data_IF_034208049662
#
_entry.id   IF_034208049662
#
_cell.length_a   1.000
_cell.length_b   1.000
_cell.length_c   1.000
_cell.angle_alpha   90.00
_cell.angle_beta   90.00
_cell.angle_gamma   90.00
#
_symmetry.space_group_name_H-M   'P 1'
#
loop_
_entity.id
_entity.type
_entity.pdbx_description
1 polymer ?
#
# COMPACT_ATOMS: atom_id res chain seq x y z
N UNK A 1 45.82 -52.04 -44.66
CA UNK A 1 45.84 -50.62 -44.60
C UNK A 1 44.96 -50.09 -43.91
N UNK A 2 45.18 -49.55 -42.63
CA UNK A 2 44.38 -48.98 -41.57
C UNK A 2 44.84 -47.77 -41.60
N UNK A 3 44.18 -46.88 -41.73
CA UNK A 3 44.95 -45.06 -41.49
C UNK A 3 44.32 -45.13 -39.88
N UNK A 4 44.57 -44.75 -38.99
CA UNK A 4 44.44 -44.32 -37.54
C UNK A 4 44.70 -42.60 -37.54
N UNK A 5 43.18 -42.15 -37.40
CA UNK A 5 43.21 -40.82 -37.11
C UNK A 5 43.08 -40.09 -35.97
N UNK A 6 44.15 -39.29 -35.41
CA UNK A 6 44.08 -38.56 -34.14
C UNK A 6 43.69 -37.36 -34.36
N UNK A 7 42.26 -37.09 -33.45
CA UNK A 7 41.47 -36.30 -33.47
C UNK A 7 42.30 -35.30 -31.68
N UNK A 8 42.81 -34.22 -32.29
CA UNK A 8 43.52 -33.54 -31.30
C UNK A 8 42.38 -32.36 -31.11
N UNK A 9 41.74 -32.38 -29.67
CA UNK A 9 41.14 -31.63 -29.36
C UNK A 9 41.58 -30.45 -28.68
N UNK A 10 41.25 -29.40 -29.75
CA UNK A 10 41.16 -27.57 -29.15
C UNK A 10 40.72 -27.19 -28.60
N UNK A 11 41.12 -26.65 -27.17
CA UNK A 11 40.23 -25.95 -26.35
C UNK A 11 40.32 -24.50 -27.25
N UNK A 12 38.94 -24.19 -27.10
CA UNK A 12 39.46 -22.90 -27.52
C UNK A 12 38.66 -21.58 -26.14
N UNK A 13 39.94 -21.00 -25.77
CA UNK A 13 39.85 -19.96 -24.86
C UNK A 13 38.84 -18.95 -25.24
N UNK A 14 37.64 -18.19 -25.36
CA UNK A 14 36.65 -17.10 -25.71
C UNK A 14 37.17 -16.25 -24.54
N UNK A 15 38.28 -15.33 -24.95
CA UNK A 15 38.17 -13.93 -24.46
C UNK A 15 36.96 -12.88 -24.86
N UNK A 16 36.02 -12.80 -23.57
CA UNK A 16 35.14 -12.31 -24.23
C UNK A 16 35.90 -10.39 -24.21
N UNK A 17 36.09 -9.95 -25.27
CA UNK A 17 36.30 -8.51 -25.17
C UNK A 17 35.36 -7.10 -24.28
N UNK A 18 35.17 -6.93 -23.39
CA UNK A 18 33.92 -5.65 -23.33
C UNK A 18 34.42 -4.49 -23.62
N UNK A 19 33.78 -4.55 -25.24
CA UNK A 19 33.69 -3.43 -25.54
C UNK A 19 32.46 -2.29 -24.85
N UNK A 20 33.00 -1.48 -23.98
CA UNK A 20 32.09 -0.27 -23.27
C UNK A 20 31.99 0.59 -24.06
N UNK A 21 30.84 0.92 -25.04
CA UNK A 21 30.53 1.55 -25.89
C UNK A 21 29.83 3.20 -24.69
N UNK A 22 30.53 3.96 -24.26
CA UNK A 22 29.61 5.05 -23.98
C UNK A 22 29.27 6.03 -24.99
N UNK A 23 27.77 5.83 -24.78
CA UNK A 23 26.82 6.51 -25.69
C UNK A 23 26.60 7.70 -24.42
N UNK A 24 27.02 8.69 -25.15
CA UNK A 24 26.37 9.99 -24.16
C UNK A 24 25.08 10.28 -24.75
N UNK A 25 24.24 9.98 -24.05
CA UNK A 25 22.43 10.07 -24.37
C UNK A 25 21.62 10.86 -23.08
N UNK A 26 21.14 11.78 -23.85
CA UNK A 26 20.03 12.67 -22.87
C UNK A 26 20.27 11.48 -21.37
N UNK A 27 20.00 12.66 -20.66
CA UNK A 27 19.89 11.91 -19.18
C UNK A 27 18.38 12.35 -18.83
N UNK A 28 17.53 10.54 -19.62
CA UNK A 28 16.54 10.48 -18.94
C UNK A 28 16.62 10.50 -17.69
N UNK A 29 15.48 10.88 -16.84
CA UNK A 29 15.15 10.53 -15.12
C UNK A 29 15.74 9.09 -14.56
N UNK A 30 16.69 8.69 -14.33
CA UNK A 30 16.45 7.29 -13.61
C UNK A 30 15.45 6.78 -13.60
N UNK A 31 14.78 6.27 -13.83
CA UNK A 31 13.63 4.94 -13.30
C UNK A 31 14.84 4.04 -12.37
N UNK A 32 14.53 4.16 -11.45
CA UNK A 32 15.10 2.99 -10.64
C UNK A 32 13.63 2.12 -10.48
N UNK A 33 13.88 1.30 -11.31
CA UNK A 33 13.38 0.16 -11.43
C UNK A 33 14.17 -0.62 -10.46
N UNK A 34 12.91 -1.12 -9.13
CA UNK A 34 13.05 -1.99 -8.16
C UNK A 34 13.90 -2.71 -8.35
N UNK A 35 15.25 -2.73 -7.98
CA UNK A 35 15.54 -3.84 -8.31
C UNK A 35 15.51 -5.24 -7.57
N UNK A 36 14.56 -5.78 -8.34
CA UNK A 36 14.11 -6.87 -7.59
C UNK A 36 14.43 -8.11 -8.05
N UNK A 37 15.44 -8.60 -6.98
CA UNK A 37 15.78 -9.56 -7.13
C UNK A 37 17.04 -9.58 -5.68
N UNK A 38 16.33 -9.36 -4.41
CA UNK A 38 16.74 -10.18 -3.13
C UNK A 38 15.65 -11.36 -3.03
N UNK A 39 16.06 -12.32 -3.51
CA UNK A 39 15.47 -13.16 -2.80
C UNK A 39 15.82 -12.98 -1.29
N UNK A 40 15.21 -12.96 -0.43
CA UNK A 40 15.43 -12.17 1.01
C UNK A 40 15.34 -10.62 1.26
N UNK A 41 14.83 -10.02 -0.02
CA UNK A 41 14.43 -9.20 0.76
C UNK A 41 13.70 -8.32 1.98
N UNK A 42 14.29 -8.32 2.98
CA UNK A 42 13.36 -8.05 4.43
C UNK A 42 12.68 -6.34 4.28
N UNK A 43 11.44 -7.80 4.50
CA UNK A 43 10.07 -6.76 4.53
C UNK A 43 8.97 -7.22 5.56
N UNK A 44 8.43 -6.43 6.30
CA UNK A 44 6.83 -6.65 7.21
C UNK A 44 5.80 -6.38 6.28
N UNK A 45 4.98 -7.13 6.41
CA UNK A 45 3.41 -6.70 5.50
C UNK A 45 2.59 -6.68 6.41
N UNK A 46 1.58 -5.91 6.19
CA UNK A 46 0.27 -5.32 7.10
C UNK A 46 -0.88 -5.52 6.16
N UNK A 47 -1.25 -6.54 6.37
CA UNK A 47 -2.79 -6.75 5.82
C UNK A 47 -4.12 -6.44 6.54
N UNK A 48 -5.31 -5.77 5.96
CA UNK A 48 -6.07 -4.63 6.27
C UNK A 48 -6.93 -5.84 6.36
N UNK A 49 -8.35 -6.25 7.20
CA UNK A 49 -9.54 -6.64 7.17
C UNK A 49 -10.49 -5.69 7.51
N UNK A 50 -11.43 -6.07 6.78
CA UNK A 50 -12.92 -5.17 7.01
C UNK A 50 -13.89 -6.38 6.80
N UNK A 51 -14.55 -6.12 7.84
CA UNK A 51 -15.95 -7.12 7.89
C UNK A 51 -16.96 -7.60 6.85
N UNK A 52 -16.91 -6.05 6.02
CA UNK A 52 -17.43 -6.38 4.61
C UNK A 52 -16.46 -5.08 3.85
N UNK A 53 -16.60 -5.50 2.39
CA UNK A 53 -16.00 -4.61 1.75
C UNK A 53 -16.79 -4.40 0.30
N UNK A 54 -17.96 -4.76 0.16
CA UNK A 54 -18.91 -4.29 -0.63
C UNK A 54 -19.34 -3.20 -1.17
N UNK A 55 -18.78 -2.62 -2.21
CA UNK A 55 -18.83 -0.70 -2.35
C UNK A 55 -17.70 0.12 -2.12
N UNK A 56 -16.94 -0.10 -1.38
CA UNK A 56 -15.62 0.61 -0.85
C UNK A 56 -14.97 0.99 -2.27
N UNK A 57 -14.93 2.79 -2.18
CA UNK A 57 -14.18 3.51 -3.40
C UNK A 57 -13.33 4.11 -2.68
N UNK A 58 -13.50 4.41 -1.64
CA UNK A 58 -12.26 5.09 -1.21
C UNK A 58 -10.99 4.79 -0.09
N UNK A 59 -9.79 5.04 0.03
CA UNK A 59 -9.29 4.83 1.09
C UNK A 59 -8.82 5.47 1.70
N UNK A 60 -8.33 5.57 2.90
CA UNK A 60 -7.55 6.69 3.54
C UNK A 60 -6.58 5.62 4.64
N UNK A 61 -5.13 6.13 5.12
CA UNK A 61 -4.32 5.67 5.74
C UNK A 61 -3.06 6.34 5.95
N UNK A 62 -2.79 5.99 7.41
CA UNK A 62 -1.37 7.26 7.85
C UNK A 62 -0.29 6.27 8.43
N UNK A 63 0.85 6.52 7.94
CA UNK A 63 2.07 6.24 8.75
C UNK A 63 2.95 7.15 8.94
N UNK A 64 3.52 6.83 10.46
CA UNK A 64 4.84 7.63 10.76
C UNK A 64 5.71 6.61 10.90
N UNK A 65 6.81 7.49 9.85
CA UNK A 65 8.03 6.74 10.19
C UNK A 65 8.98 6.99 11.21
N UNK A 66 9.17 6.29 11.88
CA UNK A 66 9.46 5.90 13.36
C UNK A 66 11.58 6.27 12.81
N UNK A 67 11.94 4.90 12.06
CA UNK A 67 12.93 5.12 12.00
C UNK A 67 13.23 4.94 10.06
N UNK A 68 14.58 5.78 9.30
CA UNK A 68 14.47 5.66 8.09
C UNK A 68 16.25 5.43 7.68
N UNK A 69 16.45 4.76 6.29
CA UNK A 69 17.74 5.31 5.64
C UNK A 69 17.62 4.13 4.40
N UNK A 70 18.79 4.24 3.68
CA UNK A 70 19.19 3.99 2.40
C UNK A 70 17.89 3.33 1.67
N UNK A 71 17.28 2.93 0.80
CA UNK A 71 16.59 1.59 0.35
C UNK A 71 15.50 1.27 0.92
N UNK A 72 14.74 1.98 2.05
CA UNK A 72 13.23 2.28 2.25
C UNK A 72 13.10 2.57 1.50
N UNK A 73 11.48 1.59 1.78
CA UNK A 73 10.03 1.58 1.23
C UNK A 73 9.05 1.42 2.56
N UNK A 74 8.58 2.55 2.26
CA UNK A 74 7.00 2.90 3.31
C UNK A 74 5.64 2.98 2.39
N UNK A 75 5.21 1.65 1.97
CA UNK A 75 4.29 1.35 1.44
C UNK A 75 3.00 1.54 2.57
N UNK A 76 2.15 2.81 2.27
CA UNK A 76 1.01 2.91 2.80
C UNK A 76 -0.42 2.79 2.26
N UNK A 77 -0.89 2.47 1.78
CA UNK A 77 -1.85 1.57 0.68
C UNK A 77 -1.28 1.01 -0.74
N UNK A 78 -1.54 -0.55 -0.60
CA UNK A 78 -1.67 -1.13 -1.53
C UNK A 78 -2.53 -1.98 -1.87
N UNK A 79 -3.12 -2.38 -2.66
CA UNK A 79 -4.57 -2.99 -3.50
C UNK A 79 -3.72 -4.40 -4.61
N UNK A 80 -4.27 -5.43 -4.16
CA UNK A 80 -3.94 -6.20 -5.23
C UNK A 80 -5.61 -6.70 -6.61
N UNK A 81 -7.15 -5.62 -6.17
CA UNK A 81 -7.24 -5.44 -7.64
C UNK A 81 -8.07 -4.28 -6.74
N UNK A 82 -7.79 -3.09 -8.25
CA UNK A 82 -6.86 -3.22 -9.48
C UNK A 82 -5.41 -3.25 -8.69
N UNK A 83 -4.29 -3.63 -9.06
CA UNK A 83 -2.99 -3.97 -8.48
C UNK A 83 -2.96 -2.42 -8.49
N UNK A 84 -2.30 -1.75 -7.75
CA UNK A 84 -1.09 -0.32 -7.12
C UNK A 84 -0.40 -0.35 -5.82
N UNK A 85 0.04 0.23 -5.62
CA UNK A 85 0.77 0.80 -4.39
C UNK A 85 1.01 2.59 -4.31
N UNK A 86 1.08 3.15 -3.08
CA UNK A 86 1.58 4.68 -2.71
C UNK A 86 2.33 4.32 -1.65
N UNK A 87 3.22 5.13 -1.69
CA UNK A 87 4.43 5.55 -0.31
C UNK A 87 5.23 6.15 -0.59
N UNK A 88 6.23 6.37 0.70
CA UNK A 88 7.71 7.13 0.34
C UNK A 88 8.74 6.16 0.19
N UNK A 89 9.94 6.73 0.02
CA UNK A 89 11.17 5.94 -0.59
C UNK A 89 12.32 7.03 0.02
N UNK A 90 13.37 5.99 0.81
CA UNK A 90 14.68 6.76 1.24
C UNK A 90 15.33 6.27 0.11
N UNK A 91 16.39 7.01 -0.78
CA UNK A 91 17.38 6.30 -2.04
C UNK A 91 18.55 7.10 -1.47
N UNK A 92 19.55 6.91 -1.68
CA UNK A 92 20.94 7.51 -1.68
C UNK A 92 21.68 6.98 -3.17
N UNK A 93 21.77 8.38 -3.60
CA UNK A 93 22.86 8.04 -4.72
C UNK A 93 24.16 7.30 -4.11
N UNK A 94 24.66 6.39 -5.41
CA UNK A 94 25.83 5.60 -4.82
C UNK A 94 27.09 6.50 -4.98
N UNK A 95 26.60 7.57 -5.80
CA UNK A 95 27.81 7.64 -6.89
C UNK A 95 28.63 9.43 -5.88
N UNK A 96 26.88 10.05 -4.98
CA UNK A 96 27.44 11.65 -5.05
C UNK A 96 26.87 11.46 -3.77
N UNK A 97 26.43 10.37 -3.09
CA UNK A 97 26.24 10.58 -1.68
C UNK A 97 25.00 11.19 -1.58
N UNK A 98 24.12 12.05 -1.94
CA UNK A 98 22.57 12.38 -2.49
C UNK A 98 21.45 11.38 -1.81
N UNK A 99 20.95 11.89 -0.52
CA UNK A 99 19.69 10.98 -0.01
C UNK A 99 18.31 12.02 -0.58
N UNK A 100 17.15 10.76 -1.65
CA UNK A 100 16.52 11.93 -2.17
C UNK A 100 15.18 10.90 -1.40
N UNK A 101 14.72 11.66 -0.59
CA UNK A 101 13.16 11.17 -0.22
C UNK A 101 11.92 11.40 -1.06
N UNK A 102 11.59 10.82 -2.09
CA UNK A 102 10.92 10.76 -3.21
C UNK A 102 9.37 9.91 -2.13
N UNK A 103 8.02 10.24 -3.28
CA UNK A 103 7.07 9.87 -2.91
C UNK A 103 7.01 9.06 -4.15
N UNK A 104 6.05 7.56 -4.47
CA UNK A 104 6.07 6.92 -5.17
C UNK A 104 4.77 6.32 -5.24
N UNK A 105 4.01 6.06 -6.31
CA UNK A 105 2.87 5.85 -6.93
C UNK A 105 3.06 5.07 -8.24
N UNK A 106 2.46 3.23 -7.82
CA UNK A 106 2.83 2.60 -8.53
C UNK A 106 1.63 2.12 -9.11
N UNK A 107 1.29 1.30 -10.72
CA UNK A 107 0.27 0.59 -11.16
C UNK A 107 0.60 -0.19 -12.02
N UNK A 108 -0.03 -1.90 -11.52
CA UNK A 108 0.56 -2.73 -12.70
C UNK A 108 -0.88 -2.54 -14.09
N UNK A 109 0.09 -3.31 -14.91
CA UNK A 109 -0.42 -3.50 -16.28
C UNK A 109 -1.55 -4.83 -16.02
N UNK A 110 -2.84 -4.75 -16.41
CA UNK A 110 -3.73 -5.67 -16.58
C UNK A 110 -3.59 -6.87 -17.39
N UNK A 111 -2.93 -7.40 -17.56
CA UNK A 111 -2.92 -8.53 -18.89
C UNK A 111 -3.81 -9.97 -18.58
N UNK A 112 -4.33 -10.07 -19.65
CA UNK A 112 -5.36 -10.88 -19.66
C UNK A 112 -4.87 -12.72 -20.00
N UNK A 113 -3.22 -12.57 -20.51
CA UNK A 113 -2.67 -13.87 -20.80
C UNK A 113 -1.76 -13.93 -19.44
N UNK A 114 -1.60 -13.33 -18.40
CA UNK A 114 -0.71 -13.91 -17.65
C UNK A 114 0.61 -12.65 -17.34
N UNK A 115 0.62 -12.20 -16.19
CA UNK A 115 1.96 -10.80 -16.45
C UNK A 115 3.00 -11.50 -16.42
N UNK A 116 3.89 -10.98 -17.44
CA UNK A 116 5.65 -11.26 -17.52
C UNK A 116 5.99 -10.61 -16.42
N UNK A 117 6.43 -11.28 -15.40
CA UNK A 117 7.44 -11.28 -14.18
C UNK A 117 8.82 -10.83 -13.97
N UNK A 118 9.46 -10.77 -15.34
CA UNK A 118 10.87 -10.92 -15.89
C UNK A 118 10.78 -9.81 -16.90
N UNK A 119 10.36 -9.25 -17.32
CA UNK A 119 9.99 -8.17 -18.68
C UNK A 119 10.19 -6.98 -18.33
N UNK A 120 11.11 -6.70 -19.10
CA UNK A 120 11.64 -4.76 -19.05
C UNK A 120 10.08 -4.40 -19.33
N UNK A 121 10.26 -3.17 -19.09
CA UNK A 121 9.51 -2.01 -19.13
C UNK A 121 8.51 -1.86 -20.97
N UNK A 122 9.81 -2.25 -21.70
CA UNK A 122 9.22 -1.83 -23.05
C UNK A 122 8.54 -3.41 -23.37
N UNK A 123 8.69 -4.25 -22.45
CA UNK A 123 7.85 -5.30 -23.14
C UNK A 123 6.35 -5.31 -22.22
N UNK A 124 5.60 -3.89 -22.02
CA UNK A 124 4.55 -3.62 -21.98
C UNK A 124 3.22 -3.87 -22.52
N UNK A 125 1.98 -4.67 -21.89
CA UNK A 125 1.25 -5.23 -23.36
C UNK A 125 0.40 -4.07 -23.85
N UNK A 126 -0.20 -4.09 -25.17
CA UNK A 126 -0.75 -2.98 -26.19
C UNK A 126 -2.27 -3.16 -25.40
N UNK A 127 -2.71 -4.15 -24.86
CA UNK A 127 -4.49 -4.41 -24.40
C UNK A 127 -3.83 -4.42 -22.95
N UNK A 128 -4.61 -3.45 -22.15
CA UNK A 128 -4.58 -3.67 -20.47
C UNK A 128 -3.41 -2.85 -19.95
N UNK A 129 -2.73 -2.21 -20.86
CA UNK A 129 -1.96 -1.53 -20.21
C UNK A 129 -2.89 -0.32 -19.29
N UNK A 130 -1.94 -0.01 -18.18
CA UNK A 130 -2.24 1.27 -17.09
C UNK A 130 -1.83 2.38 -17.73
N UNK A 131 -2.41 3.89 -17.68
CA UNK A 131 -1.51 4.60 -18.28
C UNK A 131 -1.83 6.06 -16.99
N UNK A 132 -1.33 6.62 -16.80
CA UNK A 132 -1.68 7.94 -16.25
C UNK A 132 -2.16 8.95 -17.23
N UNK A 133 -3.72 8.98 -16.72
CA UNK A 133 -4.07 10.41 -17.52
C UNK A 133 -4.43 11.49 -16.66
N UNK A 134 -4.11 11.68 -15.52
CA UNK A 134 -3.86 13.07 -14.97
C UNK A 134 -2.90 12.69 -14.12
N UNK A 135 -1.85 13.98 -14.16
CA UNK A 135 -0.12 14.22 -13.66
C UNK A 135 -0.43 15.37 -12.44
N UNK A 136 -0.38 15.02 -11.19
CA UNK A 136 -0.36 15.95 -10.26
C UNK A 136 0.91 16.96 -10.50
N UNK A 137 0.82 18.43 -9.99
CA UNK A 137 1.77 19.35 -9.93
C UNK A 137 3.78 18.63 -9.03
N UNK A 138 4.25 19.06 -10.01
CA UNK A 138 5.53 18.28 -9.45
C UNK A 138 5.74 16.54 -9.73
N UNK A 139 4.89 15.98 -10.42
CA UNK A 139 4.87 14.61 -10.48
C UNK A 139 5.67 14.10 -11.76
N UNK A 140 6.60 13.43 -11.52
CA UNK A 140 7.28 12.95 -12.93
C UNK A 140 6.14 11.23 -13.16
N UNK A 141 5.79 11.22 -14.20
CA UNK A 141 5.68 10.05 -14.66
C UNK A 141 6.64 9.03 -15.23
N UNK A 142 6.65 7.94 -14.89
CA UNK A 142 7.62 6.87 -15.42
C UNK A 142 6.91 5.54 -15.41
N UNK A 143 7.36 4.50 -16.49
CA UNK A 143 7.55 2.89 -16.18
C UNK A 143 8.29 2.00 -15.71
N UNK A 144 7.97 0.84 -15.11
CA UNK A 144 8.35 -0.47 -14.78
C UNK A 144 8.76 -1.43 -15.14
N UNK A 145 9.60 -2.39 -14.70
CA UNK A 145 9.30 -4.23 -15.56
C UNK A 145 10.37 -4.50 -14.13
N UNK A 146 10.25 -5.81 -14.25
CA UNK A 146 11.05 -7.08 -13.91
C UNK A 146 10.33 -7.13 -12.36
N UNK A 147 9.46 -6.63 -12.61
CA UNK A 147 8.41 -7.60 -11.06
C UNK A 147 6.70 -7.21 -11.57
N UNK A 148 6.43 -7.94 -12.94
CA UNK A 148 5.45 -7.22 -13.94
C UNK A 148 5.56 -6.13 -14.42
N UNK A 149 4.75 -5.41 -15.31
CA UNK A 149 5.02 -4.52 -15.93
C UNK A 149 4.00 -3.25 -15.85
N UNK A 150 4.29 -2.11 -15.84
CA UNK A 150 3.28 -0.84 -14.82
C UNK A 150 3.91 0.31 -15.42
N UNK A 151 3.21 1.38 -15.00
CA UNK A 151 3.38 2.62 -14.95
C UNK A 151 3.91 3.43 -13.18
N UNK A 152 4.70 3.85 -13.01
CA UNK A 152 4.45 4.61 -11.86
C UNK A 152 4.59 5.82 -12.38
N UNK A 153 5.21 6.80 -11.07
CA UNK A 153 5.26 7.66 -10.87
C UNK A 153 6.07 8.59 -9.51
N UNK A 154 6.47 9.74 -9.38
CA UNK A 154 7.44 9.91 -8.38
C UNK A 154 6.77 11.82 -8.39
N UNK A 155 7.54 11.84 -7.22
CA UNK A 155 7.64 13.22 -6.52
C UNK A 155 8.84 13.34 -6.09
N UNK A 156 9.57 13.42 -6.64
CA UNK A 156 11.31 13.59 -6.33
C UNK A 156 11.03 14.76 -5.61
N UNK A 157 11.88 14.27 -4.16
CA UNK A 157 12.50 15.15 -2.82
C UNK A 157 10.71 15.32 -2.73
N UNK A 158 9.98 14.34 -2.05
CA UNK A 158 8.78 14.77 -1.46
C UNK A 158 9.03 15.55 0.14
N UNK A 159 10.48 15.58 0.55
CA UNK A 159 10.71 16.44 1.87
C UNK A 159 10.37 15.73 3.25
N UNK A 160 9.42 14.08 3.15
CA UNK A 160 9.53 13.40 4.30
C UNK A 160 10.50 13.60 5.15
N UNK A 161 10.47 13.49 6.38
CA UNK A 161 11.39 13.14 7.53
C UNK A 161 10.56 11.58 9.00
N UNK A 162 12.22 11.41 9.17
CA UNK A 162 11.94 10.72 10.10
C UNK A 162 11.28 11.66 11.52
N UNK A 163 10.27 10.67 12.08
CA UNK A 163 9.09 11.57 12.54
C UNK A 163 8.03 11.95 12.22
N UNK A 164 7.51 12.22 10.77
CA UNK A 164 6.88 12.31 10.06
C UNK A 164 5.48 11.89 9.94
N UNK A 165 4.48 12.14 9.68
CA UNK A 165 3.07 11.45 9.45
C UNK A 165 3.33 11.27 7.88
N UNK A 166 3.14 10.21 7.36
CA UNK A 166 2.59 10.48 5.57
C UNK A 166 0.94 10.04 5.65
N UNK A 167 0.24 10.36 5.51
CA UNK A 167 -1.17 10.34 4.92
C UNK A 167 -1.24 9.68 3.51
N UNK A 168 -2.09 8.90 2.88
CA UNK A 168 -2.46 8.79 1.52
C UNK A 168 -3.86 8.48 1.82
N UNK A 169 -4.71 9.43 0.50
CA UNK A 169 -6.02 9.00 -0.31
C UNK A 169 -5.73 8.19 -1.59
N UNK A 170 -6.89 7.37 -1.61
CA UNK A 170 -6.84 6.41 -2.59
C UNK A 170 -7.99 6.58 -3.13
N UNK A 171 -8.77 7.37 -4.65
CA UNK A 171 -10.21 6.50 -4.64
C UNK A 171 -10.38 6.07 -6.03
N UNK A 172 -11.35 4.96 -6.31
CA UNK A 172 -11.72 4.61 -7.25
C UNK A 172 -12.97 4.68 -8.21
N UNK A 173 -13.07 5.09 -9.39
CA UNK A 173 -13.87 5.32 -9.94
C UNK A 173 -14.12 4.70 -11.76
N UNK A 174 -15.14 4.38 -11.33
CA UNK A 174 -16.01 3.60 -12.68
C UNK A 174 -16.01 5.00 -14.04
N UNK A 175 -15.62 4.19 -14.97
CA UNK A 175 -15.20 4.81 -16.34
C UNK A 175 -16.10 4.12 -17.46
N UNK A 176 -16.47 4.67 -18.24
CA UNK A 176 -17.48 4.09 -19.20
C UNK A 176 -16.46 3.09 -20.05
N UNK A 177 -15.11 2.83 -20.01
CA UNK A 177 -14.07 2.04 -20.67
C UNK A 177 -13.22 1.62 -19.72
N UNK A 178 -13.22 1.56 -18.40
CA UNK A 178 -12.47 1.03 -17.54
C UNK A 178 -12.58 1.50 -15.78
N UNK A 179 -11.29 1.75 -15.43
CA UNK A 179 -11.77 2.09 -14.19
C UNK A 179 -10.35 3.15 -13.67
N UNK A 180 -10.37 4.54 -13.17
CA UNK A 180 -9.57 5.27 -12.52
C UNK A 180 -9.47 5.06 -11.23
N UNK A 181 -7.64 5.10 -10.50
CA UNK A 181 -7.51 4.96 -9.83
C UNK A 181 -6.59 6.69 -9.16
N UNK A 182 -7.52 7.63 -8.66
CA UNK A 182 -6.69 8.96 -8.26
C UNK A 182 -6.20 8.75 -6.29
N UNK A 183 -4.86 9.13 -6.75
CA UNK A 183 -4.21 9.27 -5.33
C UNK A 183 -3.47 10.47 -5.22
N UNK A 184 -3.90 10.58 -3.49
CA UNK A 184 -3.30 12.19 -3.25
C UNK A 184 -2.22 11.86 -1.81
N UNK A 185 -1.01 12.68 -1.16
CA UNK A 185 -0.20 12.59 0.14
C UNK A 185 -0.74 13.53 0.54
N UNK A 186 -0.64 13.87 1.76
CA UNK A 186 -0.56 14.51 2.97
C UNK A 186 0.77 14.22 3.89
N UNK A 187 1.48 15.12 3.62
CA UNK A 187 2.52 15.26 4.88
C UNK A 187 2.30 16.16 6.12
N UNK A 188 2.45 15.33 7.32
CA UNK A 188 1.74 16.18 8.68
C UNK A 188 0.47 16.51 8.44
N UNK A 189 0.29 17.76 8.64
CA UNK A 189 -0.81 18.81 8.31
C UNK A 189 -0.68 20.05 7.20
N UNK A 190 0.76 19.39 6.33
CA UNK A 190 0.34 20.26 5.02
C UNK A 190 -0.69 19.72 4.23
N UNK A 191 -0.70 20.73 3.11
CA UNK A 191 -1.88 20.95 1.90
C UNK A 191 -1.41 19.60 1.70
N UNK A 192 -2.35 18.83 1.11
CA UNK A 192 -2.54 17.71 0.29
C UNK A 192 -1.78 18.15 -1.21
N UNK A 193 -0.86 17.04 -1.44
CA UNK A 193 -0.38 16.81 -2.90
C UNK A 193 -1.03 15.68 -3.93
N UNK A 194 -1.98 16.24 -5.01
CA UNK A 194 -2.37 16.03 -5.62
C UNK A 194 -1.26 14.95 -6.22
N UNK A 195 -1.03 13.26 -6.72
CA UNK A 195 -0.07 12.22 -7.55
C UNK A 195 -0.78 12.42 -8.87
N UNK A 196 -1.74 11.88 -9.23
CA UNK A 196 -2.16 11.86 -10.13
C UNK A 196 -3.29 10.37 -10.46
N UNK A 197 -3.87 10.36 -11.56
CA UNK A 197 -4.64 9.27 -11.97
C UNK A 197 -4.75 8.18 -12.75
N UNK A 198 -4.23 7.18 -12.57
CA UNK A 198 -3.80 5.91 -13.39
C UNK A 198 -5.31 5.51 -14.01
N UNK A 199 -5.58 5.39 -14.85
CA UNK A 199 -6.73 4.33 -15.47
C UNK A 199 -6.05 3.02 -16.06
N UNK A 200 -6.76 1.94 -15.62
CA UNK A 200 -7.12 0.80 -16.37
C UNK A 200 -8.18 0.26 -17.14
N UNK A 201 -8.22 -0.18 -18.16
CA UNK A 201 -8.76 -0.91 -19.16
C UNK A 201 -9.91 -2.14 -18.80
N UNK A 202 -9.07 -2.39 -17.51
CA UNK A 202 -10.19 -3.64 -16.77
C UNK A 202 -11.33 -2.71 -15.71
N UNK A 203 -12.45 -3.34 -15.89
CA UNK A 203 -13.50 -2.40 -14.86
C UNK A 203 -13.51 -3.53 -13.52
N UNK A 204 -13.08 -2.78 -12.12
CA UNK A 204 -12.81 -2.99 -11.09
C UNK A 204 -14.25 -2.48 -9.98
N UNK A 205 -15.16 -3.31 -9.00
CA UNK A 205 -15.63 -2.63 -8.87
C UNK A 205 -15.45 -2.33 -7.59
N UNK A 206 -15.16 -2.27 -6.64
CA UNK A 206 -14.33 -1.83 -5.11
C UNK A 206 -12.88 -1.78 -4.87
N UNK A 207 -12.61 -1.00 -3.96
CA UNK A 207 -11.10 -1.62 -3.29
C UNK A 207 -11.16 -2.16 -2.18
N UNK A 208 -10.43 -2.98 -2.02
CA UNK A 208 -10.16 -4.01 -0.35
C UNK A 208 -9.58 -3.57 0.27
N UNK A 209 -9.14 -3.24 1.26
CA UNK A 209 -8.48 -2.66 2.38
C UNK A 209 -7.69 -2.84 2.36
N UNK A 210 -7.06 -3.94 1.53
CA UNK A 210 -5.43 -3.70 0.54
C UNK A 210 -4.17 -4.15 2.32
N UNK A 211 -3.22 -3.73 1.44
CA UNK A 211 -2.27 -3.97 2.19
C UNK A 211 -1.43 -2.56 2.71
N UNK A 212 -0.64 -3.02 3.21
CA UNK A 212 0.76 -2.24 3.15
C UNK A 212 2.13 -2.78 3.71
N UNK A 213 2.98 -2.05 3.88
CA UNK A 213 4.66 -2.57 3.76
C UNK A 213 5.94 -1.61 4.45
N UNK A 214 6.75 -2.02 5.03
CA UNK A 214 8.18 -1.33 5.27
C UNK A 214 8.88 -2.76 4.59
N UNK A 215 10.08 -1.97 3.52
CA UNK A 215 10.93 -2.87 2.55
C UNK A 215 12.36 -2.30 2.86
N UNK A 216 13.26 -2.91 3.04
CA UNK A 216 14.80 -3.05 2.24
C UNK A 216 14.80 -2.86 0.96
N UNK A 217 14.49 -2.66 0.01
CA UNK A 217 14.44 -2.85 -1.41
C UNK A 217 16.30 -2.72 -1.84
N UNK A 218 16.97 -2.63 -1.40
CA UNK A 218 17.99 -2.40 -2.04
C UNK A 218 19.30 -3.56 -0.70
N UNK A 219 18.57 -4.45 -0.29
CA UNK A 219 19.05 -5.38 0.63
C UNK A 219 19.83 -5.30 1.40
N UNK A 220 20.17 -3.96 2.31
CA UNK A 220 21.11 -3.23 3.07
C UNK A 220 20.31 -3.74 4.51
N UNK A 221 20.65 -4.85 5.30
CA UNK A 221 19.90 -5.77 6.51
C UNK A 221 19.98 -4.85 7.81
N UNK A 222 21.75 -4.25 7.57
CA UNK A 222 22.07 -3.62 8.97
C UNK A 222 21.17 -2.04 9.09
N UNK A 223 20.65 -1.54 7.96
CA UNK A 223 19.59 -0.14 8.25
C UNK A 223 18.87 -0.55 9.12
N UNK A 224 18.23 0.04 10.17
CA UNK A 224 16.98 -0.40 10.84
C UNK A 224 15.29 0.82 9.96
N UNK A 225 14.85 0.01 9.45
CA UNK A 225 13.96 0.79 9.45
C UNK A 225 12.14 0.72 9.69
N UNK A 226 11.61 1.70 10.25
CA UNK A 226 10.66 1.25 11.48
C UNK A 226 9.31 2.47 10.90
N UNK A 227 8.07 1.92 11.10
CA UNK A 227 7.08 2.55 11.41
C UNK A 227 6.06 2.32 11.48
N UNK A 228 4.51 3.30 12.37
CA UNK A 228 3.50 2.46 12.50
C UNK A 228 2.57 2.73 11.41
N UNK A 229 1.57 2.21 11.53
CA UNK A 229 0.36 2.35 10.48
C UNK A 229 -0.79 2.23 11.37
N UNK A 230 -1.88 2.83 10.49
CA UNK A 230 -2.84 3.26 11.51
C UNK A 230 -4.23 4.30 10.67
N UNK A 231 -4.87 4.88 11.37
CA UNK A 231 -5.77 5.59 11.01
C UNK A 231 -6.78 5.33 9.53
N UNK A 232 -7.09 3.83 9.28
CA UNK A 232 -7.53 3.38 8.05
C UNK A 232 -9.08 3.91 8.17
N UNK A 233 -9.19 4.36 7.06
CA UNK A 233 -11.21 4.32 6.78
C UNK A 233 -11.04 4.06 5.34
N UNK A 234 -12.31 3.22 5.44
CA UNK A 234 -12.90 2.96 3.82
C UNK A 234 -14.45 3.65 3.50
N UNK A 235 -14.87 4.04 2.90
CA UNK A 235 -16.23 4.50 2.27
C UNK A 235 -16.49 4.46 0.76
N UNK A 236 -17.82 3.83 0.67
CA UNK A 236 -18.66 4.06 -0.52
C UNK A 236 -18.59 5.18 -1.56
N UNK A 237 -18.79 4.65 -2.67
CA UNK A 237 -18.52 6.18 -3.63
C UNK A 237 -20.10 7.40 -3.04
N UNK A 238 -21.40 6.21 -2.98
CA UNK A 238 -22.32 7.63 -2.11
C UNK A 238 -22.10 7.93 -0.97
N UNK A 239 -20.89 7.93 -0.28
CA UNK A 239 -20.48 8.48 1.06
C UNK A 239 -21.62 7.77 2.07
N UNK A 240 -22.52 6.92 1.61
CA UNK A 240 -23.81 6.17 3.11
C UNK A 240 -23.18 5.29 3.88
N UNK A 241 -22.02 4.27 3.06
CA UNK A 241 -21.38 3.52 3.93
C UNK A 241 -20.00 4.13 4.15
N UNK A 242 -19.78 4.20 5.40
CA UNK A 242 -18.36 4.15 6.01
C UNK A 242 -17.81 3.34 7.67
N UNK A 243 -16.35 2.93 7.09
CA UNK A 243 -16.16 1.95 8.06
C UNK A 243 -14.56 1.87 8.28
N UNK A 244 -14.02 2.15 9.86
CA UNK A 244 -12.88 2.26 10.45
C UNK A 244 -12.40 0.75 9.75
N UNK A 245 -10.86 0.35 9.24
CA UNK A 245 -10.41 -0.75 9.39
C UNK A 245 -9.60 -0.81 10.65
N UNK A 246 -10.38 -1.48 11.75
CA UNK A 246 -9.52 -1.95 12.37
C UNK A 246 -9.01 -3.04 12.90
N UNK A 247 -8.98 -4.29 11.88
CA UNK A 247 -7.96 -5.65 12.29
C UNK A 247 -7.07 -5.45 10.91
N UNK A 248 -5.81 -6.00 11.46
CA UNK A 248 -4.55 -6.21 10.92
C UNK A 248 -4.24 -7.01 11.19
N UNK A 249 -3.43 -7.66 9.69
CA UNK A 249 -2.51 -8.51 10.68
C UNK A 249 -0.77 -8.07 9.96
N UNK A 250 -0.05 -8.05 10.68
CA UNK A 250 1.30 -7.86 10.25
C UNK A 250 1.85 -9.48 9.97
N UNK A 251 2.54 -9.21 9.33
CA UNK A 251 3.66 -10.06 9.04
C UNK A 251 4.97 -10.14 8.09
N UNK A 252 6.09 -10.58 8.60
CA UNK A 252 7.32 -10.37 7.90
C UNK A 252 7.94 -12.13 7.03
N UNK A 253 8.46 -11.20 5.75
CA UNK A 253 8.66 -12.17 4.60
C UNK A 253 9.70 -13.77 5.47
N UNK A 254 8.97 -14.32 4.43
CA UNK A 254 10.04 -15.79 5.03
C UNK A 254 11.33 -16.17 5.13
N UNK A 255 12.00 -15.12 3.71
CA UNK A 255 13.17 -15.10 3.34
C UNK A 255 14.19 -15.66 4.32
N UNK A 256 15.54 -15.72 4.26
CA UNK A 256 17.03 -15.82 5.09
C UNK A 256 17.24 -14.43 5.61
N UNK A 257 16.96 -13.57 5.40
CA UNK A 257 16.98 -12.15 5.96
C UNK A 257 15.75 -11.87 7.57
N UNK A 258 14.52 -13.09 7.52
CA UNK A 258 13.41 -12.79 8.41
C UNK A 258 13.85 -12.94 9.95
N UNK A 259 15.07 -12.91 10.23
CA UNK A 259 15.15 -13.01 11.68
C UNK A 259 15.39 -11.74 12.32
N UNK A 260 16.01 -10.59 11.00
CA UNK A 260 16.07 -8.75 11.56
C UNK A 260 14.36 -8.00 10.96
N UNK A 261 13.61 -8.48 12.26
CA UNK A 261 12.50 -7.96 12.17
C UNK A 261 11.65 -7.96 13.56
N UNK A 262 10.88 -6.93 13.90
CA UNK A 262 10.27 -6.73 15.35
C UNK A 262 8.85 -6.41 14.88
N UNK A 263 7.80 -7.04 15.08
CA UNK A 263 6.53 -6.05 15.31
C UNK A 263 5.78 -6.17 16.61
N UNK A 264 5.21 -4.79 16.87
CA UNK A 264 4.47 -5.02 18.32
C UNK A 264 3.63 -3.57 18.04
N UNK A 265 2.16 -3.99 18.87
CA UNK A 265 1.28 -2.97 18.97
C UNK A 265 2.13 -1.87 20.00
N UNK A 266 2.76 -0.70 19.78
CA UNK A 266 3.00 -0.35 21.04
C UNK A 266 2.46 0.92 21.46
N UNK A 267 0.87 0.93 21.19
CA UNK A 267 -0.33 1.48 21.21
C UNK A 267 -1.46 1.28 20.57
N UNK A 268 -2.70 1.96 20.91
CA UNK A 268 -4.09 1.32 21.11
C UNK A 268 -4.58 2.15 19.61
N UNK A 269 -3.84 2.67 18.44
CA UNK A 269 -4.47 3.46 17.43
C UNK A 269 -3.73 2.86 16.16
N UNK A 270 -2.49 2.27 16.53
CA UNK A 270 -1.33 1.58 15.82
C UNK A 270 -0.60 0.69 15.73
N UNK A 271 -0.48 -0.06 14.52
CA UNK A 271 0.56 -1.25 15.04
C UNK A 271 2.25 -1.11 13.88
N UNK A 272 3.12 -0.92 14.98
CA UNK A 272 4.54 -0.55 14.70
C UNK A 272 5.04 -1.75 14.40
N UNK A 273 6.24 -2.13 13.68
CA UNK A 273 7.23 -2.79 13.02
C UNK A 273 8.44 -2.41 12.53
N UNK A 274 9.29 -3.01 12.57
CA UNK A 274 10.80 -2.66 12.48
C UNK A 274 11.68 -3.97 11.63
N UNK A 275 12.20 -3.61 10.90
CA UNK A 275 13.01 -4.33 9.55
C UNK A 275 14.47 -3.56 10.13
N UNK A 276 16.15 -4.56 9.97
CA UNK A 276 17.05 -4.87 9.86
C UNK A 276 17.89 -4.34 11.29
N UNK A 277 18.89 -4.01 11.68
CA UNK A 277 19.37 -3.67 12.59
C UNK A 277 20.53 -5.07 12.98
N UNK A 278 21.53 -5.02 13.83
CA UNK A 278 22.11 -6.14 13.94
C UNK A 278 21.56 -6.64 15.08
N UNK A 279 20.20 -6.50 15.65
CA UNK A 279 19.62 -6.90 16.71
C UNK A 279 18.89 -8.32 16.39
N UNK A 280 18.51 -9.68 16.67
CA UNK A 280 17.78 -10.40 16.17
C UNK A 280 16.87 -9.74 16.93
N UNK A 281 15.67 -9.95 16.72
CA UNK A 281 14.13 -9.68 17.57
C UNK A 281 13.18 -10.31 17.57
N UNK A 282 12.99 -11.13 16.90
CA UNK A 282 11.24 -12.17 17.02
C UNK A 282 11.43 -13.32 16.19
N UNK A 283 11.07 -14.64 17.16
CA UNK A 283 10.68 -15.50 16.86
C UNK A 283 8.87 -15.15 15.84
N UNK A 284 8.49 -14.42 16.34
CA UNK A 284 6.71 -14.17 15.95
C UNK A 284 6.86 -13.24 14.46
N UNK A 285 6.67 -14.10 13.74
CA UNK A 285 6.18 -13.63 12.15
C UNK A 285 5.41 -13.34 12.05
N UNK A 286 4.02 -13.59 12.59
CA UNK A 286 2.73 -13.03 12.44
C UNK A 286 1.78 -12.52 13.66
N UNK A 287 1.91 -11.21 13.61
CA UNK A 287 0.79 -10.74 14.46
C UNK A 287 -0.50 -10.07 13.92
N UNK A 288 -1.11 -11.24 14.52
CA UNK A 288 -2.73 -10.17 14.51
C UNK A 288 -3.28 -8.92 15.81
N UNK A 289 -3.80 -8.27 14.95
CA UNK A 289 -3.91 -6.74 15.80
C UNK A 289 -5.68 -6.41 15.10
N UNK A 290 -5.65 -5.62 16.80
CA UNK A 290 -7.29 -4.85 16.72
C UNK A 290 -6.91 -3.69 17.21
N UNK A 291 -7.16 -2.76 16.38
CA UNK A 291 -6.40 -1.31 17.03
C UNK A 291 -7.62 -0.64 16.78
N UNK A 292 -7.22 0.56 17.36
CA UNK A 292 -8.92 1.98 18.00
C UNK A 292 -8.50 2.39 16.58
N UNK A 293 -9.42 3.16 16.10
CA UNK A 293 -9.14 4.03 14.85
C UNK A 293 -10.32 5.03 15.55
N UNK A 294 -9.59 6.43 15.86
CA UNK A 294 -10.29 7.31 16.30
C UNK A 294 -11.31 8.29 15.02
N UNK A 295 -12.41 8.53 15.79
CA UNK A 295 -13.05 9.16 14.78
C UNK A 295 -12.97 10.59 14.33
N UNK A 296 -11.86 11.11 14.92
CA UNK A 296 -11.38 12.22 14.86
C UNK A 296 -10.32 12.50 13.75
N UNK A 297 -10.02 11.20 13.61
CA UNK A 297 -8.99 11.04 12.40
C UNK A 297 -9.05 10.86 11.05
N UNK A 298 -10.74 11.13 10.82
CA UNK A 298 -11.29 10.98 9.85
C UNK A 298 -11.11 12.37 9.15
N UNK A 299 -11.00 12.01 7.71
CA UNK A 299 -10.57 13.27 7.18
C UNK A 299 -11.96 13.90 6.25
N UNK A 300 -12.53 14.82 5.91
CA UNK A 300 -13.82 15.60 5.43
C UNK A 300 -13.84 14.94 3.79
N UNK A 301 -14.98 14.87 2.96
CA UNK A 301 -14.66 14.42 1.83
C UNK A 301 -14.39 15.48 0.85
N UNK A 302 -14.85 16.69 1.05
CA UNK A 302 -14.77 18.00 0.86
C UNK A 302 -13.29 18.30 0.60
N UNK A 303 -12.72 17.92 1.76
CA UNK A 303 -11.19 18.40 1.67
C UNK A 303 -10.15 17.08 0.78
N UNK A 304 -11.04 16.32 0.63
CA UNK A 304 -10.96 15.23 -0.42
C UNK A 304 -10.74 15.39 -1.66
N UNK A 305 -11.74 15.64 -2.12
CA UNK A 305 -12.67 16.01 -3.95
C UNK A 305 -11.60 16.90 -4.37
N UNK A 306 -11.49 18.27 -3.46
CA UNK A 306 -10.35 18.96 -3.56
C UNK A 306 -8.91 18.76 -4.44
N UNK A 307 -8.53 18.24 -3.35
CA UNK A 307 -6.62 17.36 -3.24
C UNK A 307 -7.13 16.31 -4.47
N UNK A 308 -7.65 15.67 -4.91
CA UNK A 308 -7.86 14.73 -5.93
C UNK A 308 -7.84 15.29 -7.06
N UNK A 309 -7.99 16.64 -7.04
CA UNK A 309 -8.56 17.53 -8.55
C UNK A 309 -9.51 16.98 -9.43
N UNK A 310 -10.48 16.49 -8.88
CA UNK A 310 -11.46 15.84 -9.30
C UNK A 310 -12.62 17.27 -10.06
N UNK A 311 -12.56 18.08 -10.47
CA UNK A 311 -12.59 19.06 -11.05
C UNK A 311 -12.50 19.35 -12.36
N UNK A 312 -13.74 19.37 -13.02
CA UNK A 312 -13.33 19.05 -14.78
C UNK A 312 -13.94 18.22 -15.58
N UNK A 313 -15.17 18.22 -16.79
CA UNK A 313 -15.82 17.15 -17.13
C UNK A 313 -16.34 15.78 -16.39
N UNK A 314 -15.98 14.63 -16.03
CA UNK A 314 -16.56 13.74 -15.62
C UNK A 314 -16.44 14.06 -13.92
N UNK A 315 -15.21 14.75 -13.62
CA UNK A 315 -15.51 15.12 -12.18
C UNK A 315 -16.37 15.50 -11.62
N UNK A 316 -16.72 17.00 -12.33
CA UNK A 316 -17.97 17.98 -12.16
C UNK A 316 -19.07 17.17 -12.58
N UNK A 317 -19.45 16.63 -13.10
CA UNK A 317 -20.49 15.37 -12.41
C UNK A 317 -21.00 15.06 -11.33
N UNK A 318 -19.48 14.27 -10.95
CA UNK A 318 -19.04 13.04 -9.52
C UNK A 318 -19.70 14.09 -8.49
N UNK A 319 -18.80 15.27 -8.49
CA UNK A 319 -19.17 16.70 -7.53
C UNK A 319 -20.69 17.21 -7.40
N UNK A 320 -20.89 16.94 -8.31
CA UNK A 320 -22.28 17.46 -8.54
C UNK A 320 -23.35 16.37 -7.75
N UNK A 321 -23.37 15.67 -8.33
CA UNK A 321 -23.91 14.36 -7.35
C UNK A 321 -23.58 13.83 -6.21
N UNK A 322 -22.73 14.06 -5.78
CA UNK A 322 -22.05 13.93 -4.27
C UNK A 322 -22.60 14.95 -3.58
N UNK A 323 -22.51 16.66 -4.06
CA UNK A 323 -23.63 17.44 -3.53
C UNK A 323 -24.73 17.28 -3.20
N UNK A 324 -25.68 16.98 -4.37
CA UNK A 324 -27.01 16.47 -4.15
C UNK A 324 -27.17 15.11 -3.32
N UNK A 325 -26.25 14.04 -3.14
CA UNK A 325 -26.23 13.27 -2.04
C UNK A 325 -25.83 13.69 -0.60
N UNK A 326 -25.17 14.86 -0.38
CA UNK A 326 -24.93 15.42 0.62
C UNK A 326 -26.13 16.14 1.58
N UNK A 327 -26.88 16.97 0.46
CA UNK A 327 -28.19 17.05 1.25
C UNK A 327 -29.16 16.10 1.90
N UNK A 328 -29.09 15.09 2.00
CA UNK A 328 -29.61 13.63 2.38
C UNK A 328 -29.47 12.51 3.33
N UNK A 329 -27.40 12.85 3.74
CA UNK A 329 -26.83 12.35 4.71
C UNK A 329 -26.24 14.06 5.83
N UNK A 330 -26.79 13.71 7.26
CA UNK A 330 -26.37 14.27 8.03
C UNK A 330 -24.98 14.00 8.30
N UNK A 331 -23.89 14.78 8.31
CA UNK A 331 -22.20 14.19 8.17
C UNK A 331 -22.30 14.14 9.79
N UNK A 332 -23.08 14.69 10.37
CA UNK A 332 -22.74 14.91 12.06
C UNK A 332 -23.37 13.60 12.70
N UNK A 333 -24.08 12.69 12.03
CA UNK A 333 -24.52 11.64 12.30
C UNK A 333 -23.44 10.59 12.60
N UNK A 334 -22.47 9.74 13.63
CA UNK A 334 -21.70 9.23 13.26
C UNK A 334 -22.61 7.46 13.01
N UNK A 335 -22.76 7.00 12.31
CA UNK A 335 -23.45 5.59 12.45
C UNK A 335 -23.15 4.89 12.97
N UNK A 336 -24.54 5.42 14.34
CA UNK A 336 -24.66 4.71 16.05
C UNK A 336 -25.09 3.43 15.24
N UNK A 337 -24.03 2.35 15.39
CA UNK A 337 -24.38 0.68 15.77
C UNK A 337 -24.63 0.79 17.11
N UNK A 338 -25.64 0.95 17.04
CA UNK A 338 -26.47 0.80 18.70
C UNK A 338 -25.95 -0.86 19.09
N UNK A 339 -25.15 -0.58 20.02
CA UNK A 339 -24.14 -2.00 20.36
C UNK A 339 -25.23 -2.78 20.75
N UNK A 340 -25.41 -3.89 19.80
CA UNK A 340 -26.73 -4.84 19.93
C UNK A 340 -26.97 -5.76 21.09
N UNK A 341 -27.78 -5.41 21.68
CA UNK A 341 -27.79 -6.45 22.80
C UNK A 341 -28.11 -7.68 22.76
N UNK A 342 -27.63 -8.16 23.68
CA UNK A 342 -27.54 -10.05 23.58
C UNK A 342 -28.34 -10.72 24.66
N UNK A 343 -28.47 -11.54 24.84
CA UNK A 343 -29.42 -11.62 25.78
C UNK A 343 -28.64 -13.67 26.20
N UNK A 344 -28.43 -13.35 27.43
CA UNK A 344 -27.69 -14.92 27.67
C UNK A 344 -28.49 -15.39 28.78
N UNK A 345 -28.76 -16.52 29.45
CA UNK A 345 -29.29 -17.45 30.45
C UNK A 345 -28.42 -17.43 31.50
N UNK A 346 -29.02 -17.26 32.66
CA UNK A 346 -28.14 -17.19 33.63
C UNK A 346 -28.78 -18.36 35.11
N UNK A 347 -28.37 -19.65 35.67
CA UNK A 347 -29.10 -21.17 35.92
C UNK A 347 -28.24 -20.83 37.76
N UNK A 348 -29.02 -20.71 38.08
CA UNK A 348 -28.49 -20.89 39.70
C UNK A 348 -29.47 -21.90 40.76
N UNK A 349 -29.25 -22.96 40.44
CA UNK A 349 -30.48 -24.17 41.11
C UNK A 349 -31.61 -24.48 40.14
N UNK A 350 -32.72 -24.40 40.49
CA UNK A 350 -33.86 -24.28 39.98
C UNK A 350 -34.13 -23.00 39.47
N UNK A 351 -33.06 -21.73 39.53
CA UNK A 351 -33.75 -20.54 39.30
C UNK A 351 -33.29 -20.00 38.05
N UNK A 352 -33.93 -19.63 36.75
CA UNK A 352 -33.34 -19.06 35.42
C UNK A 352 -33.26 -17.74 35.84
N UNK A 353 -32.82 -17.11 35.06
CA UNK A 353 -32.04 -15.51 35.09
C UNK A 353 -31.80 -15.21 33.32
N UNK A 354 -33.23 -14.35 32.40
CA UNK A 354 -32.78 -13.78 31.53
C UNK A 354 -31.70 -12.91 31.76
N UNK A 355 -30.95 -12.15 31.00
CA UNK A 355 -30.03 -11.08 31.17
C UNK A 355 -29.63 -10.56 29.73
N UNK A 356 -30.17 -9.16 29.51
CA UNK A 356 -29.99 -8.79 27.97
C UNK A 356 -29.13 -7.20 28.41
N UNK A 357 -28.09 -7.45 27.79
CA UNK A 357 -26.98 -6.04 27.70
C UNK A 357 -26.08 -6.59 26.27
N UNK A 358 -25.53 -5.21 26.25
CA UNK A 358 -24.00 -5.69 25.13
C UNK A 358 -23.30 -6.23 25.42
N UNK A 359 -22.60 -6.30 26.97
CA UNK A 359 -21.90 -7.21 26.88
C UNK A 359 -22.35 -8.24 28.58
N UNK A 360 -23.46 -9.59 28.74
CA UNK A 360 -24.35 -9.41 29.34
C UNK A 360 -23.25 -10.61 30.11
N UNK A 361 -22.82 -10.29 31.44
CA UNK A 361 -22.47 -11.32 33.07
C UNK A 361 -23.61 -11.96 33.38
N UNK A 362 -23.35 -13.39 33.31
CA UNK A 362 -24.06 -13.93 34.97
C UNK A 362 -23.67 -12.88 36.39
N UNK A 363 -24.91 -13.14 37.16
CA UNK A 363 -24.70 -12.48 38.52
C UNK A 363 -23.58 -13.65 39.15
N UNK A 364 -23.31 -12.84 40.06
CA UNK A 364 -22.72 -13.56 41.31
C UNK A 364 -23.61 -14.98 41.76
N UNK A 365 -23.15 -16.92 41.69
CA UNK A 365 -23.14 -17.48 41.95
C UNK A 365 -24.28 -17.99 40.51
N UNK A 366 -24.05 -17.36 39.50
CA UNK A 366 -25.00 -18.23 38.26
C UNK A 366 -24.31 -18.58 37.65
N UNK A 367 -24.30 -19.54 36.51
CA UNK A 367 -23.61 -19.86 35.84
C UNK A 367 -24.01 -20.06 34.49
N UNK A 368 -23.80 -19.83 33.32
CA UNK A 368 -24.60 -19.74 31.71
C UNK A 368 -24.89 -21.13 31.14
N UNK A 369 -25.78 -21.03 31.32
CA UNK A 369 -26.45 -22.13 30.49
C UNK A 369 -26.38 -22.28 29.29
#
# INVERSE_FOLDING_TARGET
MTFLQSTTRRRFLATSLLVSTVIFGATAPNSFAAVSKAEGAIAVNFFWEASSNSEMTWITRDVLITESGDTSYFSIIGNWTPPFYIGVQEIRNAETGEVRKNAIFSAWDTHDDGSCTNCGPESRPTNGRTVMTQVGPGVTPSQFGYEGTGANAFINDFGWKVGDRVRAVVNLRQVTDGTEISAALQLNEQPWRFFGTYKYAKKFANLEPGYSFIEDFGGKPMIVRSAEYGNTWMESEDLTKRAPISSVQARANTGANTKYHLIKQRNKTSLWAQIGGDQFISEQRYVPAVIEVPLNSYIPIEARLTTLNLEGGAAQSYKTQWLSNKSKVDPSSPATTTPKKISIVCVKGKTVKKITAVAPKCPSGYKRK
#
